data_IF_502233471035
#
_entry.id   IF_502233471035
#
_cell.length_a   1.000
_cell.length_b   1.000
_cell.length_c   1.000
_cell.angle_alpha   90.00
_cell.angle_beta   90.00
_cell.angle_gamma   90.00
#
_symmetry.space_group_name_H-M   'P 1'
#
loop_
_entity.id
_entity.type
_entity.pdbx_description
1 polymer ?
#
# COMPACT_ATOMS: atom_id res chain seq x y z
N UNK A 1 3.26 20.19 3.97
CA UNK A 1 2.10 19.13 4.95
C UNK A 1 3.36 17.66 4.87
N UNK A 2 2.84 16.51 6.00
CA UNK A 2 3.74 15.24 5.47
C UNK A 2 2.82 14.81 4.86
N UNK A 3 3.18 13.95 4.05
CA UNK A 3 2.81 12.78 2.93
C UNK A 3 1.66 11.44 3.79
N UNK A 4 0.99 10.92 3.75
CA UNK A 4 0.03 10.06 4.69
C UNK A 4 0.79 8.55 3.78
N UNK A 5 1.83 7.80 4.33
CA UNK A 5 2.12 6.89 4.39
C UNK A 5 1.39 5.17 4.31
N UNK A 6 1.30 4.79 2.90
CA UNK A 6 0.11 3.93 2.54
C UNK A 6 1.23 2.74 1.71
N UNK A 7 0.36 1.15 2.20
CA UNK A 7 0.84 0.35 1.92
C UNK A 7 -0.49 -0.29 1.26
N UNK A 8 -0.66 -1.08 -0.03
CA UNK A 8 -1.47 -1.39 -0.67
C UNK A 8 -1.12 -3.06 -0.40
N UNK A 9 -1.96 -3.90 -0.12
CA UNK A 9 -2.01 -5.53 0.10
C UNK A 9 -3.21 -5.96 -1.31
N UNK A 10 -2.30 -6.68 -1.77
CA UNK A 10 -3.22 -7.08 -3.59
C UNK A 10 -2.70 -6.84 -4.45
N UNK A 11 -1.70 -6.19 -4.61
CA UNK A 11 -1.36 -4.92 -5.77
C UNK A 11 -1.37 -5.34 -7.58
N UNK A 12 -1.31 -6.62 -7.02
CA UNK A 12 -1.39 -7.42 -8.98
C UNK A 12 -2.71 -7.69 -9.15
N UNK A 13 -4.08 -7.65 -7.84
CA UNK A 13 -4.81 -7.94 -8.13
C UNK A 13 -5.73 -6.52 -9.02
N UNK A 14 -6.75 -6.84 -9.71
CA UNK A 14 -7.88 -5.68 -10.53
C UNK A 14 -8.00 -4.28 -9.77
N UNK A 15 -8.10 -4.55 -8.51
CA UNK A 15 -8.40 -3.38 -7.70
C UNK A 15 -6.86 -2.86 -7.37
N UNK A 16 -6.23 -3.26 -6.49
CA UNK A 16 -4.98 -3.42 -6.49
C UNK A 16 -3.90 -2.87 -7.04
N UNK A 17 -4.34 -2.81 -8.43
CA UNK A 17 -3.40 -2.02 -9.47
C UNK A 17 -3.77 -0.47 -9.77
N UNK A 18 -4.91 -0.33 -9.88
CA UNK A 18 -5.91 0.96 -9.42
C UNK A 18 -5.56 1.32 -8.42
N UNK A 19 -5.35 1.31 -7.46
CA UNK A 19 -5.18 1.49 -6.03
C UNK A 19 -3.70 1.96 -5.80
N UNK A 20 -3.16 1.27 -6.42
CA UNK A 20 -1.46 1.94 -6.59
C UNK A 20 -0.90 3.00 -7.42
N UNK A 21 -2.38 2.86 -8.48
CA UNK A 21 -1.89 3.84 -9.23
C UNK A 21 -2.81 5.75 -8.39
N UNK A 22 -3.97 5.46 -7.99
CA UNK A 22 -4.59 6.34 -7.63
C UNK A 22 -3.32 7.08 -6.25
N UNK A 23 -2.80 6.03 -5.32
CA UNK A 23 -1.86 6.41 -4.48
C UNK A 23 -0.57 7.35 -4.87
N UNK A 24 0.13 6.90 -6.18
CA UNK A 24 0.95 7.32 -7.00
C UNK A 24 0.37 9.17 -7.38
N UNK A 25 -0.60 8.89 -7.59
CA UNK A 25 -0.63 10.19 -8.01
C UNK A 25 -1.64 11.22 -7.43
N UNK A 26 -1.90 10.91 -6.02
CA UNK A 26 -2.25 12.07 -5.15
C UNK A 26 -1.19 12.45 -4.24
N UNK A 27 -1.27 13.89 -4.42
CA UNK A 27 -0.30 14.71 -4.01
C UNK A 27 0.36 14.74 -2.40
N UNK A 28 -1.09 14.15 -1.65
CA UNK A 28 -0.97 14.11 -0.14
C UNK A 28 -0.72 12.26 0.44
N UNK A 29 -0.68 11.28 -0.92
CA UNK A 29 -0.16 10.30 -0.16
C UNK A 29 1.65 9.65 -0.40
N UNK A 30 1.74 9.01 0.24
CA UNK A 30 3.17 8.03 -0.27
C UNK A 30 3.04 6.76 -0.29
N UNK A 31 3.13 5.78 -1.32
CA UNK A 31 2.99 4.71 -1.59
C UNK A 31 4.43 3.74 -0.79
N UNK A 32 4.02 3.50 0.44
CA UNK A 32 5.57 2.81 1.09
C UNK A 32 6.30 1.33 0.56
N UNK A 33 4.54 0.81 0.61
CA UNK A 33 4.66 -0.95 0.00
C UNK A 33 3.45 -0.99 -0.86
N UNK A 34 3.92 -1.73 -1.72
CA UNK A 34 2.71 -2.61 -2.44
C UNK A 34 3.41 -4.14 -2.22
N UNK A 35 1.92 -5.13 -1.95
CA UNK A 35 2.39 -6.10 -1.29
C UNK A 35 1.46 -7.01 -1.97
N UNK A 36 1.67 -8.63 -2.09
CA UNK A 36 0.75 -9.70 -2.89
C UNK A 36 1.21 -10.09 -1.95
N UNK A 37 0.60 -11.89 -2.67
CA UNK A 37 0.42 -13.12 -1.71
C UNK A 37 1.98 -14.12 -1.22
N UNK A 38 3.08 -13.36 -2.00
CA UNK A 38 4.11 -13.46 -2.11
C UNK A 38 4.77 -13.18 -0.61
N UNK A 39 4.65 -11.36 -0.32
CA UNK A 39 5.34 -10.98 0.50
C UNK A 39 4.93 -11.11 1.96
N UNK A 40 5.89 -10.80 3.19
CA UNK A 40 5.31 -10.70 4.22
C UNK A 40 5.08 -9.38 4.90
N UNK A 41 3.37 -9.29 4.89
CA UNK A 41 2.63 -8.58 5.40
C UNK A 41 3.24 -8.04 6.87
N UNK A 42 3.58 -8.70 7.85
CA UNK A 42 3.49 -8.66 8.91
C UNK A 42 4.85 -7.83 9.28
N UNK A 43 6.05 -8.21 8.19
CA UNK A 43 7.21 -7.52 8.30
C UNK A 43 7.36 -5.77 7.91
N UNK A 44 6.63 -5.78 6.97
CA UNK A 44 6.42 -4.64 6.04
C UNK A 44 5.86 -3.79 7.05
N UNK A 45 4.26 -3.91 7.99
CA UNK A 45 4.10 -2.94 8.77
C UNK A 45 4.60 -2.87 9.99
N UNK A 46 5.84 -3.90 9.84
CA UNK A 46 6.93 -3.29 11.11
C UNK A 46 7.83 -2.54 10.92
N UNK A 47 8.30 -2.50 9.98
CA UNK A 47 9.15 -1.39 9.14
C UNK A 47 8.40 -0.32 8.97
N UNK A 48 7.08 -0.05 8.49
CA UNK A 48 6.59 1.07 8.44
C UNK A 48 5.09 1.66 8.93
N UNK A 49 5.64 1.33 10.42
CA UNK A 49 4.94 2.25 11.64
C UNK A 49 4.23 3.42 11.33
N UNK A 50 2.74 3.03 11.40
CA UNK A 50 2.42 4.35 11.02
C UNK A 50 1.53 4.43 9.46
N UNK A 51 2.25 3.15 9.18
CA UNK A 51 1.15 3.48 7.48
C UNK A 51 -0.27 2.96 7.68
N UNK A 52 -0.99 3.49 6.64
CA UNK A 52 -2.41 3.06 6.89
C UNK A 52 -2.35 1.81 5.90
N UNK A 53 -3.03 0.87 5.91
CA UNK A 53 -3.59 -0.34 4.59
C UNK A 53 -4.17 -0.05 3.68
N UNK A 54 -4.40 -0.68 2.50
CA UNK A 54 -5.44 -0.68 1.93
C UNK A 54 -5.44 -2.26 1.25
N UNK A 55 -6.36 -2.94 1.73
CA UNK A 55 -6.72 -4.24 1.40
C UNK A 55 -7.66 -4.59 0.10
N UNK A 56 -7.09 -5.08 -0.70
CA UNK A 56 -7.88 -5.70 -1.87
C UNK A 56 -7.26 -7.13 -1.99
N UNK A 57 -7.46 -7.85 -0.91
CA UNK A 57 -7.19 -9.82 -0.75
C UNK A 57 -8.46 -9.68 -0.89
N UNK A 58 -8.52 -11.36 -1.28
CA UNK A 58 -10.01 -11.98 -1.06
C UNK A 58 -9.82 -13.17 -1.74
#
# INVERSE_FOLDING_TARGET
MSKIPVIVNGCLGKMGREAVKAVNEAEDLDLVASLDFEDDLRGRLAENSGSVVVDFTH
#
